data_IF_235663370565
#
_entry.id   IF_235663370565
#
_cell.length_a   1.000
_cell.length_b   1.000
_cell.length_c   1.000
_cell.angle_alpha   90.00
_cell.angle_beta   90.00
_cell.angle_gamma   90.00
#
_symmetry.space_group_name_H-M   'P 1'
#
loop_
_entity.id
_entity.type
_entity.pdbx_description
1 polymer ?
#
# COMPACT_ATOMS: atom_id res chain seq x y z
N UNK A 1 -20.10 -0.24 -21.23
CA UNK A 1 -20.25 0.62 -20.51
C UNK A 1 -18.39 0.68 -19.69
N UNK A 2 -17.72 1.58 -20.01
CA UNK A 2 -16.50 1.92 -20.34
C UNK A 2 -15.67 3.18 -19.70
N UNK A 3 -15.36 2.64 -18.39
CA UNK A 3 -14.49 3.87 -17.46
C UNK A 3 -14.09 3.54 -15.76
N UNK A 4 -13.94 2.37 -15.78
CA UNK A 4 -13.19 1.27 -15.12
C UNK A 4 -12.13 0.96 -14.84
N UNK A 5 -11.33 1.12 -15.54
CA UNK A 5 -9.57 0.75 -15.91
C UNK A 5 -8.40 0.98 -14.79
N UNK A 6 -8.81 3.10 -14.48
CA UNK A 6 -8.12 3.88 -14.10
C UNK A 6 -8.67 4.31 -12.76
N UNK A 7 -9.75 3.88 -12.29
CA UNK A 7 -9.84 4.70 -10.57
C UNK A 7 -8.92 4.51 -9.93
N UNK A 8 -8.39 3.94 -9.50
CA UNK A 8 -7.03 3.48 -8.37
C UNK A 8 -5.91 2.74 -9.39
N UNK A 9 -4.73 3.39 -8.74
CA UNK A 9 -3.04 3.10 -9.27
C UNK A 9 -2.12 3.36 -8.04
N UNK A 10 -1.23 2.91 -8.03
CA UNK A 10 0.13 3.40 -7.67
C UNK A 10 1.25 3.42 -8.71
N UNK A 11 1.69 4.50 -9.17
CA UNK A 11 2.74 5.16 -9.93
C UNK A 11 4.11 5.56 -9.37
N UNK A 12 5.09 5.57 -9.55
CA UNK A 12 6.12 6.18 -8.59
C UNK A 12 7.61 4.96 -9.32
N UNK A 13 8.74 6.10 -9.51
CA UNK A 13 10.08 5.38 -9.50
C UNK A 13 10.87 4.50 -8.14
N UNK A 14 11.63 3.89 -8.72
CA UNK A 14 12.11 2.94 -7.20
C UNK A 14 13.54 2.62 -7.65
N UNK A 15 14.45 3.15 -6.77
CA UNK A 15 15.94 2.65 -6.66
C UNK A 15 16.01 1.88 -5.33
N UNK A 16 16.14 0.54 -6.09
CA UNK A 16 16.93 -0.62 -4.58
C UNK A 16 18.24 -0.41 -4.58
N UNK A 17 18.73 -1.40 -4.12
CA UNK A 17 20.40 -1.50 -3.70
C UNK A 17 20.91 -2.00 -4.70
N UNK A 18 20.49 -3.19 -6.14
CA UNK A 18 20.96 -3.23 -6.48
C UNK A 18 21.19 -2.90 -8.05
N UNK A 19 20.04 -2.17 -8.53
CA UNK A 19 19.95 -1.62 -9.61
C UNK A 19 20.89 0.25 -9.56
N UNK A 20 21.65 -0.01 -10.55
CA UNK A 20 22.22 1.69 -10.44
C UNK A 20 20.82 2.57 -11.13
N UNK A 21 20.15 2.74 -11.68
CA UNK A 21 19.08 3.31 -12.23
C UNK A 21 17.48 3.13 -11.68
N UNK A 22 16.51 4.12 -11.63
CA UNK A 22 15.72 4.31 -11.26
C UNK A 22 14.83 3.37 -12.23
N UNK A 23 13.55 2.93 -11.90
CA UNK A 23 12.51 1.74 -12.31
C UNK A 23 11.68 2.35 -12.10
N UNK A 24 10.52 2.13 -12.95
CA UNK A 24 9.34 2.79 -13.28
C UNK A 24 8.59 1.95 -12.68
N UNK A 25 7.47 2.20 -11.67
CA UNK A 25 6.14 0.94 -11.74
C UNK A 25 4.75 1.46 -11.84
N UNK A 26 4.42 0.54 -12.01
CA UNK A 26 2.65 1.23 -12.49
C UNK A 26 2.00 -0.23 -12.05
N UNK A 27 1.36 -0.01 -10.88
CA UNK A 27 0.25 -0.95 -10.19
C UNK A 27 -0.88 -0.51 -10.24
N UNK A 28 -2.08 -0.86 -11.24
CA UNK A 28 -3.13 -0.59 -11.65
C UNK A 28 -4.52 -1.14 -11.29
N UNK A 29 -5.20 -0.81 -10.65
CA UNK A 29 -6.61 -2.04 -10.30
C UNK A 29 -7.18 -2.62 -11.53
N UNK A 30 -7.29 -4.15 -11.57
CA UNK A 30 -8.28 -4.62 -12.71
C UNK A 30 -7.11 -5.17 -13.45
N UNK A 31 -6.42 -5.58 -13.83
CA UNK A 31 -4.86 -6.36 -14.43
C UNK A 31 -4.85 -7.64 -13.45
N UNK A 32 -5.14 -8.82 -14.73
CA UNK A 32 -4.09 -9.58 -14.40
C UNK A 32 -3.40 -10.13 -15.03
N UNK A 33 -2.05 -10.48 -14.11
CA UNK A 33 -0.94 -10.26 -14.56
C UNK A 33 -0.63 -11.76 -14.44
N UNK A 34 0.55 -12.14 -16.12
CA UNK A 34 0.84 -13.07 -16.78
C UNK A 34 2.18 -13.00 -15.88
N UNK A 35 2.62 -14.04 -14.99
CA UNK A 35 4.61 -14.01 -14.41
C UNK A 35 4.66 -15.34 -14.89
N UNK A 36 5.58 -15.50 -15.69
CA UNK A 36 6.06 -16.61 -15.96
C UNK A 36 7.85 -16.11 -15.57
N UNK A 37 8.11 -16.93 -14.29
CA UNK A 37 9.73 -17.04 -13.72
C UNK A 37 10.50 -18.57 -14.42
N UNK A 38 11.63 -18.06 -13.10
CA UNK A 38 11.99 -19.83 -13.27
C UNK A 38 11.08 -20.74 -12.08
N UNK A 39 10.54 -20.13 -11.25
CA UNK A 39 9.82 -20.35 -9.93
C UNK A 39 8.45 -20.48 -10.26
N UNK A 40 7.90 -19.79 -10.57
CA UNK A 40 6.72 -19.48 -10.88
C UNK A 40 5.94 -19.32 -12.12
N UNK A 41 4.59 -20.14 -12.65
CA UNK A 41 4.41 -19.54 -13.86
C UNK A 41 2.26 -20.07 -13.69
N UNK A 42 2.24 -19.09 -13.23
CA UNK A 42 0.37 -18.48 -12.80
C UNK A 42 -0.21 -17.66 -13.44
N UNK A 43 -1.45 -17.54 -13.54
CA UNK A 43 -2.26 -15.93 -13.53
C UNK A 43 -2.50 -15.57 -12.40
N UNK A 44 -1.88 -14.51 -11.91
CA UNK A 44 -1.77 -13.49 -10.58
C UNK A 44 -3.24 -12.48 -11.14
N UNK A 45 -4.29 -12.63 -10.07
CA UNK A 45 -5.14 -11.58 -10.10
C UNK A 45 -4.68 -10.12 -9.11
N UNK A 46 -4.79 -9.19 -9.41
CA UNK A 46 -4.49 -7.61 -8.74
C UNK A 46 -5.88 -7.34 -8.47
N UNK A 47 -6.03 -7.34 -6.92
CA UNK A 47 -7.07 -6.79 -6.04
C UNK A 47 -6.66 -5.85 -5.54
N UNK A 48 -7.90 -4.55 -5.40
CA UNK A 48 -7.67 -3.97 -4.36
C UNK A 48 -7.67 -4.42 -2.67
N UNK A 49 -7.34 -3.99 -1.73
CA UNK A 49 -7.81 -4.86 -0.49
C UNK A 49 -7.05 -3.38 0.59
N UNK A 50 -8.38 -3.57 1.80
CA UNK A 50 -8.22 -2.68 2.51
C UNK A 50 -8.40 -3.77 3.85
N UNK A 51 -7.17 -3.98 4.99
CA UNK A 51 -7.40 -4.44 6.43
C UNK A 51 -6.83 -3.56 6.96
N UNK A 52 -7.26 -3.79 8.33
CA UNK A 52 -6.81 -3.28 9.84
C UNK A 52 -5.32 -4.29 10.56
N UNK A 53 -4.30 -3.65 10.13
CA UNK A 53 -3.22 -4.58 10.88
C UNK A 53 -3.13 -3.64 12.24
N UNK A 54 -2.32 -4.32 13.11
CA UNK A 54 -1.65 -4.32 14.48
C UNK A 54 0.09 -4.38 14.14
N UNK A 55 0.22 -3.09 14.15
CA UNK A 55 2.49 -2.81 14.49
C UNK A 55 2.42 -2.31 15.39
N UNK A 56 3.48 -2.74 16.30
CA UNK A 56 3.88 -2.42 17.97
C UNK A 56 2.49 -1.89 18.42
N UNK A 57 1.65 -2.62 18.44
CA UNK A 57 0.41 -2.06 19.55
C UNK A 57 -0.55 -0.56 18.99
N UNK A 58 -0.03 -0.30 17.23
CA UNK A 58 -0.37 0.89 17.07
C UNK A 58 -1.91 0.27 15.76
N UNK A 59 -2.70 0.81 15.81
CA UNK A 59 -3.90 0.15 14.36
C UNK A 59 -3.09 0.94 13.42
N UNK A 60 -3.51 0.09 12.38
CA UNK A 60 -3.14 0.84 10.63
C UNK A 60 -4.30 0.22 10.03
N UNK A 61 -4.81 1.42 9.36
CA UNK A 61 -5.75 1.37 8.53
C UNK A 61 -5.35 0.65 6.98
N UNK A 62 -5.23 -0.28 6.69
CA UNK A 62 -3.98 -0.81 5.51
C UNK A 62 -4.88 -0.32 3.89
N UNK A 63 -4.72 0.11 3.13
CA UNK A 63 -5.29 0.00 1.41
C UNK A 63 -3.83 -0.38 0.66
N UNK A 64 -4.10 -0.60 -0.55
CA UNK A 64 -3.62 -1.02 -1.39
C UNK A 64 -4.01 -2.46 -2.36
N UNK A 65 -2.90 -2.37 -2.96
CA UNK A 65 -2.93 -3.62 -4.36
C UNK A 65 -2.18 -4.67 -3.46
N UNK A 66 -3.26 -6.04 -3.20
CA UNK A 66 -2.75 -7.01 -3.47
C UNK A 66 -2.54 -8.31 -4.12
N UNK A 67 -2.20 -9.15 -4.33
CA UNK A 67 -2.04 -10.32 -5.31
C UNK A 67 -2.54 -11.45 -4.69
N UNK A 68 -3.65 -11.94 -5.57
CA UNK A 68 -4.46 -13.21 -5.20
C UNK A 68 -3.86 -14.83 -6.15
N UNK A 69 -3.44 -15.77 -5.60
CA UNK A 69 -2.83 -16.76 -6.12
C UNK A 69 -3.80 -17.96 -5.74
N UNK A 70 -4.65 -18.48 -6.45
CA UNK A 70 -5.14 -19.88 -5.90
C UNK A 70 -6.39 -19.70 -4.97
N UNK A 71 -6.91 -18.85 -5.06
CA UNK A 71 -8.12 -18.38 -3.41
C UNK A 71 -7.24 -18.25 -2.45
N UNK A 72 -5.98 -18.38 -1.81
CA UNK A 72 -5.17 -17.38 -0.99
C UNK A 72 -5.12 -16.21 -1.41
N UNK A 73 -5.49 -14.89 -0.73
CA UNK A 73 -5.00 -13.35 -1.23
C UNK A 73 -3.31 -13.60 -0.03
N UNK A 74 -2.51 -13.36 -1.10
CA UNK A 74 -1.07 -13.10 -0.62
C UNK A 74 -0.97 -11.62 -0.06
N UNK A 75 0.07 -11.21 0.77
CA UNK A 75 0.36 -9.96 1.34
C UNK A 75 0.79 -9.22 0.39
N UNK A 76 0.13 -8.28 0.34
CA UNK A 76 0.23 -6.51 -0.56
C UNK A 76 1.26 -6.35 -1.45
N UNK A 77 0.98 -6.50 -2.64
CA UNK A 77 2.39 -5.52 -3.45
C UNK A 77 2.51 -4.53 -2.97
N UNK A 78 1.70 -3.21 -2.74
CA UNK A 78 1.90 -2.36 -2.67
C UNK A 78 1.05 -1.55 -1.79
N UNK A 79 0.97 -0.74 -1.01
CA UNK A 79 0.42 -0.11 -0.19
C UNK A 79 0.65 0.80 1.13
N UNK A 80 -0.29 1.68 1.58
CA UNK A 80 -0.22 2.67 2.70
C UNK A 80 -1.07 1.83 3.94
N UNK A 81 -0.53 1.88 5.07
CA UNK A 81 -0.83 1.78 6.31
C UNK A 81 -0.95 3.20 7.00
N UNK A 82 -2.53 3.46 7.23
CA UNK A 82 -2.39 4.39 7.72
C UNK A 82 -3.09 4.79 9.53
N UNK A 83 -2.05 4.95 10.04
CA UNK A 83 -2.35 4.99 11.75
C UNK A 83 -3.00 6.22 12.13
N UNK A 84 -4.69 6.10 11.55
CA UNK A 84 -5.59 7.19 12.05
C UNK A 84 -5.50 7.24 13.04
N UNK A 85 -6.35 8.34 14.30
CA UNK A 85 -6.76 8.50 15.26
C UNK A 85 -8.37 7.72 15.67
N UNK A 86 -8.29 6.72 16.36
CA UNK A 86 -9.54 6.60 16.91
C UNK A 86 -10.22 4.99 15.50
N UNK A 87 -9.06 4.84 15.53
CA UNK A 87 -9.30 2.71 14.60
C UNK A 87 -9.82 2.48 15.54
N UNK A 88 -10.83 1.16 15.31
CA UNK A 88 -11.05 0.30 16.50
C UNK A 88 -11.28 -0.99 15.75
N UNK A 89 -10.41 -1.89 16.69
CA UNK A 89 -10.53 -3.36 16.03
C UNK A 89 -11.29 -3.81 15.22
N UNK A 90 -11.50 -4.52 14.66
CA UNK A 90 -12.80 -5.67 13.67
C UNK A 90 -13.86 -4.25 12.80
N UNK A 91 -13.39 -2.68 13.30
CA UNK A 91 -14.19 -2.00 12.56
C UNK A 91 -13.82 -0.78 11.58
N UNK A 92 -14.85 -0.76 10.62
CA UNK A 92 -14.27 0.17 9.67
C UNK A 92 -14.24 1.95 9.95
N UNK A 93 -13.17 2.19 9.57
CA UNK A 93 -13.38 3.84 9.68
C UNK A 93 -14.79 4.53 9.99
N UNK A 94 -15.28 5.84 10.83
CA UNK A 94 -16.70 6.50 10.05
C UNK A 94 -16.04 7.29 8.75
N UNK A 95 -16.97 7.66 8.49
CA UNK A 95 -16.95 9.14 7.59
C UNK A 95 -16.27 10.72 7.69
N UNK A 96 -16.32 10.68 9.34
CA UNK A 96 -16.05 11.48 9.88
C UNK A 96 -14.45 11.89 10.66
N UNK A 97 -14.46 10.53 10.75
CA UNK A 97 -12.69 9.99 10.57
C UNK A 97 -12.05 9.90 9.55
N UNK A 98 -12.30 10.38 8.58
CA UNK A 98 -11.31 9.92 7.25
C UNK A 98 -11.57 11.15 6.84
N UNK A 99 -12.94 12.13 6.71
CA UNK A 99 -12.98 13.38 6.68
C UNK A 99 -11.75 14.54 7.36
N UNK A 100 -11.31 14.22 8.84
CA UNK A 100 -11.11 14.89 9.38
C UNK A 100 -9.20 14.21 9.38
N UNK A 101 -9.22 12.66 8.83
CA UNK A 101 -7.45 12.27 8.53
C UNK A 101 -7.56 12.92 7.07
N UNK A 102 -8.28 12.69 6.10
CA UNK A 102 -7.77 12.76 5.05
C UNK A 102 -8.31 14.57 4.18
N UNK A 103 -7.74 15.33 4.10
CA UNK A 103 -7.90 16.52 3.53
C UNK A 103 -7.01 17.36 2.59
N UNK A 104 -7.67 17.70 0.96
CA UNK A 104 -5.91 18.41 0.26
C UNK A 104 -5.44 19.29 1.07
N UNK A 105 -4.07 19.01 0.51
CA UNK A 105 -2.74 19.55 1.10
C UNK A 105 -2.14 19.07 2.43
N UNK A 106 -2.53 18.41 3.17
CA UNK A 106 -2.52 17.48 3.99
C UNK A 106 -1.17 16.85 3.62
N UNK A 107 -0.05 17.06 4.21
CA UNK A 107 1.23 16.03 4.13
C UNK A 107 1.38 15.18 5.47
N UNK A 108 1.16 13.97 5.09
CA UNK A 108 1.41 12.75 6.09
C UNK A 108 2.76 12.21 6.35
N UNK A 109 3.65 12.09 7.00
CA UNK A 109 5.28 11.87 7.33
C UNK A 109 5.11 10.11 7.17
N UNK A 110 6.60 9.93 6.70
CA UNK A 110 6.50 8.20 6.85
C UNK A 110 6.92 7.74 7.99
N UNK A 111 6.53 6.65 8.22
CA UNK A 111 7.03 5.97 9.74
C UNK A 111 6.11 5.39 10.70
N UNK A 112 6.68 5.19 11.77
CA UNK A 112 5.33 4.69 13.05
C UNK A 112 5.14 5.39 13.92
N UNK A 113 3.74 5.43 14.47
CA UNK A 113 2.95 6.15 15.62
C UNK A 113 2.14 7.07 14.96
N UNK A 114 1.09 7.79 15.86
CA UNK A 114 -0.31 8.44 15.08
C UNK A 114 0.33 9.60 14.22
N UNK A 115 -1.17 9.50 13.15
CA UNK A 115 -0.68 10.50 11.82
C UNK A 115 0.77 10.01 11.36
N UNK A 116 1.15 8.59 10.89
CA UNK A 116 1.94 8.72 9.89
C UNK A 116 1.36 7.48 9.28
N UNK A 117 1.86 7.42 7.98
CA UNK A 117 1.56 6.57 6.94
C UNK A 117 2.47 5.31 6.98
N UNK A 118 2.89 4.03 6.74
CA UNK A 118 3.76 3.23 6.68
C UNK A 118 3.61 2.99 5.22
N UNK A 119 4.45 2.61 4.46
CA UNK A 119 4.55 2.25 3.03
C UNK A 119 5.11 1.05 3.01
N UNK A 120 4.34 0.17 2.29
CA UNK A 120 4.62 -1.42 2.29
C UNK A 120 4.76 -1.35 0.44
N UNK A 121 5.97 -2.29 0.23
CA UNK A 121 6.20 -2.79 -0.95
C UNK A 121 6.48 -3.99 -1.24
N UNK A 122 6.31 -4.69 -2.01
CA UNK A 122 6.83 -6.10 -2.95
C UNK A 122 7.58 -6.27 -4.05
N UNK A 123 8.97 -5.86 -4.09
CA UNK A 123 9.42 -5.44 -5.65
C UNK A 123 9.02 -6.56 -6.62
N UNK A 124 8.10 -7.08 -7.31
CA UNK A 124 8.28 -8.32 -8.26
C UNK A 124 8.54 -7.35 -9.46
N UNK A 125 9.60 -6.33 -9.79
CA UNK A 125 10.45 -5.74 -10.59
C UNK A 125 12.05 -5.99 -10.63
N UNK A 126 11.64 -6.91 -11.93
CA UNK A 126 13.68 -7.51 -12.05
C UNK A 126 13.90 -9.06 -11.65
N UNK A 127 14.70 -9.90 -11.66
CA UNK A 127 15.16 -10.55 -11.52
C UNK A 127 16.45 -10.22 -10.49
N UNK A 128 16.25 -10.67 -9.08
CA UNK A 128 15.66 -11.53 -8.63
C UNK A 128 14.59 -10.61 -8.18
N UNK A 129 13.08 -11.11 -7.92
CA UNK A 129 12.26 -10.78 -7.66
C UNK A 129 12.68 -10.76 -5.78
N UNK A 130 12.31 -9.75 -5.04
CA UNK A 130 12.30 -9.67 -3.26
C UNK A 130 10.61 -10.34 -3.15
N UNK A 131 11.04 -11.48 -2.33
CA UNK A 131 9.57 -12.49 -2.26
C UNK A 131 9.02 -11.78 -1.18
N UNK A 132 9.31 -11.16 0.28
CA UNK A 132 9.15 -10.50 0.96
C UNK A 132 8.79 -8.76 1.07
N UNK A 133 7.69 -8.41 1.81
CA UNK A 133 7.36 -7.03 1.69
C UNK A 133 8.20 -6.10 2.35
N UNK A 134 8.99 -5.39 1.99
CA UNK A 134 9.70 -4.38 2.17
C UNK A 134 8.78 -3.10 3.22
N UNK A 135 9.00 -2.63 4.06
CA UNK A 135 8.11 -1.33 4.65
C UNK A 135 9.31 -0.18 5.13
N UNK A 136 8.09 1.09 5.03
CA UNK A 136 8.84 2.09 5.59
C UNK A 136 9.07 1.54 7.19
N UNK A 137 9.02 1.16 7.75
CA UNK A 137 8.71 0.91 9.32
C UNK A 137 10.36 0.19 9.28
N UNK A 138 10.90 -0.56 8.62
CA UNK A 138 12.37 -1.08 8.75
C UNK A 138 13.32 -0.58 8.71
N UNK A 139 12.90 0.93 8.34
CA UNK A 139 14.09 1.90 8.40
C UNK A 139 14.02 2.22 9.90
N UNK A 140 15.29 2.22 10.01
CA UNK A 140 15.99 3.24 11.15
C UNK A 140 15.43 4.39 11.39
N UNK A 141 15.81 5.24 10.17
CA UNK A 141 15.28 6.56 10.36
C UNK A 141 14.79 6.62 9.21
N UNK A 142 13.02 6.87 9.14
CA UNK A 142 12.12 6.93 8.18
C UNK A 142 12.15 7.85 7.54
N UNK A 143 12.05 8.33 6.37
CA UNK A 143 11.97 9.86 5.60
C UNK A 143 10.83 9.60 4.89
N UNK A 144 10.09 10.85 3.83
CA UNK A 144 9.38 11.12 3.08
C UNK A 144 8.27 11.13 3.70
N UNK A 145 6.99 11.52 3.24
CA UNK A 145 6.08 11.78 3.07
C UNK A 145 5.14 11.69 1.74
N UNK A 146 3.60 11.38 2.81
CA UNK A 146 2.29 11.46 1.37
C UNK A 146 2.14 12.53 1.44
N UNK A 147 1.79 13.44 0.11
CA UNK A 147 0.69 14.93 0.70
C UNK A 147 -0.66 14.26 -0.06
N UNK A 148 -1.49 14.33 0.32
CA UNK A 148 -3.04 14.43 -0.36
C UNK A 148 -3.49 15.64 -0.94
N UNK A 149 -3.95 15.73 -2.29
CA UNK A 149 -3.96 16.46 -3.85
C UNK A 149 -5.80 16.60 -3.71
N UNK A 150 -6.17 15.52 -3.52
CA UNK A 150 -7.59 15.55 -3.88
C UNK A 150 -8.57 14.43 -2.68
N UNK A 151 -9.61 14.61 -2.31
CA UNK A 151 -10.62 13.44 -1.68
C UNK A 151 -11.85 13.96 -2.00
N UNK A 152 -12.61 12.79 -2.81
CA UNK A 152 -13.68 12.77 -2.96
C UNK A 152 -14.66 11.90 -2.62
N UNK A 153 -15.88 11.89 -2.51
CA UNK A 153 -16.69 10.50 -2.08
C UNK A 153 -16.83 9.25 -3.21
N UNK A 154 -16.69 8.17 -2.98
CA UNK A 154 -16.74 7.45 -3.89
C UNK A 154 -17.51 6.27 -3.15
N UNK A 155 -18.03 5.46 -4.46
CA UNK A 155 -18.81 4.10 -4.58
C UNK A 155 -17.87 3.40 -4.82
N UNK A 156 -17.37 1.96 -4.70
CA UNK A 156 -16.95 1.15 -5.28
C UNK A 156 -17.87 0.08 -4.84
N UNK A 157 -18.03 -0.89 -6.28
CA UNK A 157 -18.67 -2.40 -5.79
C UNK A 157 -17.48 -3.32 -5.83
N UNK A 158 -17.53 -3.96 -4.87
CA UNK A 158 -16.65 -5.26 -4.39
C UNK A 158 -16.85 -6.43 -5.01
N UNK A 159 -16.24 -7.51 -5.63
CA UNK A 159 -16.37 -8.69 -5.98
C UNK A 159 -16.44 -9.41 -4.99
N UNK A 160 -17.14 -9.56 -3.72
CA UNK A 160 -17.78 -9.89 -2.90
C UNK A 160 -18.51 -11.26 -2.67
N UNK A 161 -18.94 -12.00 -2.29
CA UNK A 161 -20.26 -12.99 -2.62
C UNK A 161 -20.73 -13.06 -1.10
N UNK A 162 -21.83 -11.78 -0.87
CA UNK A 162 -22.61 -11.21 -1.51
C UNK A 162 -22.02 -10.29 -2.27
N UNK A 163 -22.28 -9.77 -3.50
CA UNK A 163 -21.93 -8.65 -3.88
C UNK A 163 -22.01 -7.75 -3.20
N UNK A 164 -21.08 -6.36 -2.94
CA UNK A 164 -21.30 -5.43 -1.97
C UNK A 164 -20.79 -4.26 -2.54
N UNK A 165 -21.56 -2.90 -2.44
CA UNK A 165 -21.31 -1.81 -2.84
C UNK A 165 -21.03 -1.05 -1.38
N UNK A 166 -19.70 -0.81 -1.49
CA UNK A 166 -19.26 0.31 -0.26
C UNK A 166 -19.13 1.37 -0.39
N UNK A 167 -19.46 2.25 0.26
CA UNK A 167 -19.19 3.65 0.19
C UNK A 167 -17.42 4.25 0.63
N UNK A 168 -17.00 4.86 0.67
CA UNK A 168 -15.70 5.69 0.71
C UNK A 168 -15.02 6.58 0.32
N UNK A 169 -13.83 7.33 0.78
CA UNK A 169 -13.44 8.42 0.08
C UNK A 169 -12.51 8.05 -0.83
N UNK A 170 -12.52 8.31 -2.59
CA UNK A 170 -11.25 8.44 -3.34
C UNK A 170 -10.44 9.55 -3.01
N UNK A 171 -9.08 8.98 -2.91
CA UNK A 171 -7.76 10.15 -2.43
C UNK A 171 -6.77 10.14 -3.39
N UNK A 172 -6.54 10.97 -3.97
CA UNK A 172 -5.36 11.06 -4.72
C UNK A 172 -4.12 12.09 -3.93
N UNK A 173 -3.29 11.60 -4.14
CA UNK A 173 -1.99 11.89 -3.39
C UNK A 173 -0.72 11.66 -4.58
N UNK A 174 0.43 12.45 -3.83
CA UNK A 174 1.73 12.33 -4.28
C UNK A 174 2.30 11.99 -3.10
N UNK A 175 4.02 10.99 -3.10
CA UNK A 175 4.47 10.77 -2.61
C UNK A 175 5.84 10.50 -2.82
N UNK A 176 7.10 10.50 -2.29
CA UNK A 176 8.22 10.25 -2.29
C UNK A 176 8.97 9.84 -0.78
N UNK A 177 9.91 8.98 -0.53
CA UNK A 177 10.67 8.82 0.55
C UNK A 177 11.76 7.47 0.35
N UNK A 178 11.24 6.89 1.65
CA UNK A 178 12.10 5.69 1.68
C UNK A 178 11.14 4.43 1.94
N UNK A 179 11.77 3.25 1.95
CA UNK A 179 11.34 2.05 2.61
C UNK A 179 12.65 1.30 2.86
N UNK A 180 12.18 0.50 4.27
CA UNK A 180 13.51 -0.25 4.93
C UNK A 180 13.97 -1.44 4.33
N UNK A 181 14.82 -2.55 3.28
CA UNK A 181 14.84 -3.70 2.55
C UNK A 181 14.08 -4.72 4.10
N UNK A 182 13.60 -5.50 3.46
CA UNK A 182 13.33 -6.53 5.18
C UNK A 182 14.46 -7.73 4.91
N UNK A 183 14.81 -7.59 6.24
CA UNK A 183 15.52 -8.84 6.63
C UNK A 183 15.30 -9.73 7.57
N UNK A 184 14.92 -11.33 7.04
CA UNK A 184 14.61 -11.80 8.02
C UNK A 184 15.41 -12.33 9.45
N UNK A 185 14.53 -12.00 10.35
CA UNK A 185 15.31 -12.61 11.56
C UNK A 185 14.66 -14.16 12.01
N UNK A 186 15.67 -14.52 13.03
CA UNK A 186 15.33 -15.59 13.70
C UNK A 186 14.12 -15.70 14.62
N UNK A 187 13.93 -14.58 15.55
CA UNK A 187 12.66 -14.45 16.30
C UNK A 187 11.51 -13.71 15.59
N UNK A 188 10.06 -13.77 15.93
CA UNK A 188 9.21 -13.62 15.28
C UNK A 188 8.87 -12.41 15.66
N UNK A 189 8.52 -12.03 16.87
CA UNK A 189 8.51 -10.78 17.33
C UNK A 189 9.19 -9.22 17.55
N UNK A 190 10.19 -8.98 16.64
CA UNK A 190 10.71 -7.93 16.69
C UNK A 190 11.07 -7.09 15.10
N UNK A 191 10.65 -6.41 14.64
CA UNK A 191 10.75 -5.34 13.58
C UNK A 191 12.41 -5.10 13.58
N UNK A 192 12.71 -5.87 12.44
CA UNK A 192 14.63 -5.88 11.78
C UNK A 192 14.70 -4.46 11.70
N UNK A 193 15.21 -3.31 12.01
CA UNK A 193 15.36 -2.17 10.99
C UNK A 193 16.92 -2.44 10.12
N UNK A 194 16.86 -1.68 9.73
CA UNK A 194 18.00 -1.56 8.55
C UNK A 194 18.04 0.13 8.08
N UNK A 195 19.82 0.15 8.15
CA UNK A 195 19.94 1.86 7.17
C UNK A 195 20.11 1.70 5.65
N UNK A 196 19.55 0.42 5.03
CA UNK A 196 19.38 0.09 3.49
C UNK A 196 17.80 0.28 3.03
N UNK A 197 17.89 1.24 2.37
CA UNK A 197 16.57 1.88 1.81
C UNK A 197 16.53 1.65 0.31
N UNK A 198 15.07 1.70 -0.26
CA UNK A 198 14.97 1.80 -0.90
C UNK A 198 14.12 3.05 -1.37
N UNK A 199 14.60 3.58 -2.22
CA UNK A 199 14.57 4.74 -2.96
C UNK A 199 13.17 5.12 -3.26
N UNK A 200 12.08 6.12 -3.52
CA UNK A 200 10.87 6.12 -3.97
C UNK A 200 10.73 7.75 -4.30
N UNK A 201 10.62 7.86 -5.74
CA UNK A 201 10.45 9.22 -5.94
C UNK A 201 9.34 9.50 -6.89
N UNK A 202 8.35 10.55 -7.63
CA UNK A 202 7.76 10.85 -8.63
C UNK A 202 6.79 10.18 -8.11
N UNK A 203 5.96 9.71 -6.93
CA UNK A 203 5.09 8.87 -6.44
C UNK A 203 4.00 9.39 -6.54
N UNK A 204 2.54 8.87 -7.59
CA UNK A 204 1.36 9.13 -7.74
C UNK A 204 0.67 8.28 -7.33
N UNK A 205 -0.62 7.99 -6.26
CA UNK A 205 -1.24 7.81 -5.81
C UNK A 205 -2.82 7.71 -5.98
N UNK A 206 -3.42 7.16 -6.50
CA UNK A 206 -5.32 7.03 -6.17
C UNK A 206 -5.23 5.56 -5.51
N UNK A 207 -6.56 5.80 -4.60
CA UNK A 207 -6.79 4.91 -3.29
C UNK A 207 -7.83 5.03 -3.01
N UNK A 208 -8.58 3.97 -2.33
CA UNK A 208 -10.14 3.87 -2.05
C UNK A 208 -9.89 3.27 -0.07
N UNK A 209 -10.00 4.61 0.68
CA UNK A 209 -10.39 4.10 2.11
C UNK A 209 -12.17 3.92 2.35
N UNK A 210 -12.54 2.94 2.78
CA UNK A 210 -14.20 2.62 2.83
C UNK A 210 -14.56 3.23 4.00
N UNK A 211 -15.66 3.29 4.68
CA UNK A 211 -16.05 4.08 5.89
C UNK A 211 -17.08 3.44 5.84
N UNK A 212 -17.98 3.79 7.16
CA UNK A 212 -19.46 3.05 8.11
C UNK A 212 -20.71 3.77 6.96
#
# INVERSE_FOLDING_TARGET
MTQQRDSFYFRFEVKDTISEDYQYVDYTLGDSIWISDRFDTAYHYITWHNQLENINSTHYFQTGVSEVRSFSVSEPLFGFGFAIPGLEPGKIPSEAILEDFFYPGRSIPFGLGPEKVNTLLRLQIGNPAFGLPSQTVFLYEPYGELVIQEVEDYEMQYRTWPEEVRRGKRITSTFEGGIGVYEPQPSVDAISYTDVAIDLRNGEAVFFMPYE
#
